data_IF_021902849956
#
_entry.id   IF_021902849956
#
_cell.length_a   1.000
_cell.length_b   1.000
_cell.length_c   1.000
_cell.angle_alpha   90.00
_cell.angle_beta   90.00
_cell.angle_gamma   90.00
#
_symmetry.space_group_name_H-M   'P 1'
#
loop_
_entity.id
_entity.type
_entity.pdbx_description
1 polymer ?
#
# COMPACT_ATOMS: atom_id res chain seq x y z
N UNK A 1 18.07 14.30 -17.35
CA UNK A 1 17.89 13.24 -15.72
C UNK A 1 18.87 12.32 -15.40
N UNK A 2 20.11 12.60 -14.56
CA UNK A 2 20.60 11.03 -14.36
C UNK A 2 19.62 10.07 -13.43
N UNK A 3 19.77 8.83 -13.11
CA UNK A 3 19.40 7.98 -12.64
C UNK A 3 19.28 8.45 -10.95
N UNK A 4 20.59 8.74 -10.54
CA UNK A 4 20.90 9.79 -9.27
C UNK A 4 19.55 10.64 -9.27
N UNK A 5 19.79 11.62 -9.77
CA UNK A 5 18.79 13.00 -9.76
C UNK A 5 17.52 12.17 -9.89
N UNK A 6 17.05 11.60 -10.65
CA UNK A 6 15.52 10.39 -10.25
C UNK A 6 15.14 10.36 -8.76
N UNK A 7 16.79 9.45 -8.21
CA UNK A 7 15.92 8.60 -7.27
C UNK A 7 16.10 9.86 -6.01
N UNK A 8 17.06 10.78 -6.41
CA UNK A 8 17.08 11.62 -5.06
C UNK A 8 15.31 12.49 -5.62
N UNK A 9 15.29 12.99 -6.24
CA UNK A 9 13.59 13.11 -6.28
C UNK A 9 12.86 12.20 -5.57
N UNK A 10 12.46 10.95 -5.82
CA UNK A 10 11.41 10.18 -5.20
C UNK A 10 12.21 10.36 -3.93
N UNK A 11 13.05 10.17 -3.09
CA UNK A 11 13.25 10.17 -2.33
C UNK A 11 13.11 11.19 -0.77
N UNK A 12 12.89 12.59 -1.88
CA UNK A 12 12.10 13.66 -1.65
C UNK A 12 10.44 13.84 -1.40
N UNK A 13 10.16 13.06 -2.84
CA UNK A 13 8.31 12.76 -2.22
C UNK A 13 8.47 11.98 -1.42
N UNK A 14 8.79 11.12 -0.86
CA UNK A 14 8.66 9.86 0.01
C UNK A 14 8.39 10.60 1.10
N UNK A 15 9.90 11.48 1.25
CA UNK A 15 10.00 12.16 2.92
C UNK A 15 9.07 12.64 3.07
N UNK A 16 8.70 13.97 2.02
CA UNK A 16 7.38 14.73 2.66
C UNK A 16 5.76 14.33 2.42
N UNK A 17 5.69 13.14 2.21
CA UNK A 17 4.70 12.26 2.36
C UNK A 17 4.46 11.43 3.83
N UNK A 18 5.68 11.31 4.01
CA UNK A 18 5.81 10.59 5.54
C UNK A 18 6.07 11.62 6.22
N UNK A 19 6.32 12.87 6.27
CA UNK A 19 6.14 13.91 7.04
C UNK A 19 5.11 14.60 7.57
N UNK A 20 4.28 14.62 6.52
CA UNK A 20 2.70 15.33 6.70
C UNK A 20 1.85 13.77 7.76
N UNK A 21 2.78 12.63 7.14
CA UNK A 21 1.97 11.76 8.41
C UNK A 21 2.11 11.54 9.47
N UNK A 22 3.29 11.62 9.51
CA UNK A 22 3.56 12.35 11.21
C UNK A 22 3.37 13.09 11.53
N UNK A 23 2.69 14.60 11.18
CA UNK A 23 2.49 15.36 11.99
C UNK A 23 0.61 14.70 12.19
N UNK A 24 -0.35 14.11 11.28
CA UNK A 24 -1.63 14.09 11.23
C UNK A 24 -1.28 12.85 12.18
N UNK A 25 -0.83 11.83 12.38
CA UNK A 25 -0.99 10.63 13.09
C UNK A 25 -1.09 10.07 14.48
N UNK A 26 -1.88 9.75 14.21
CA UNK A 26 -2.33 9.12 16.05
C UNK A 26 -1.84 8.09 16.62
N UNK A 27 -0.87 7.43 16.44
CA UNK A 27 -0.42 6.01 16.53
C UNK A 27 -0.96 4.94 15.90
N UNK A 28 -1.19 5.25 14.36
CA UNK A 28 -1.84 4.02 13.69
C UNK A 28 -0.66 3.32 12.65
N UNK A 29 -0.97 2.04 12.72
CA UNK A 29 0.33 1.58 11.86
C UNK A 29 0.15 2.33 10.33
N UNK A 30 1.20 2.40 9.73
CA UNK A 30 1.68 2.73 8.23
C UNK A 30 0.95 1.81 7.50
N UNK A 31 0.43 2.00 6.08
CA UNK A 31 0.37 1.18 5.20
C UNK A 31 0.79 1.73 3.77
N UNK A 32 2.05 0.89 3.79
CA UNK A 32 3.14 1.48 2.30
C UNK A 32 2.78 0.19 1.75
N UNK A 33 2.67 0.91 0.54
CA UNK A 33 2.67 0.04 -0.97
C UNK A 33 3.94 0.45 -1.83
N UNK A 34 4.07 -0.70 -3.08
CA UNK A 34 5.37 -0.74 -3.62
C UNK A 34 4.63 -1.72 -4.59
N UNK A 35 5.03 -0.87 -5.68
CA UNK A 35 4.97 -0.78 -7.12
C UNK A 35 5.89 -1.19 -8.27
N UNK A 36 5.68 -2.51 -9.43
CA UNK A 36 7.09 -2.42 -10.18
C UNK A 36 5.81 -2.19 -11.61
N UNK A 37 6.55 -2.94 -12.77
CA UNK A 37 5.76 -2.72 -13.68
C UNK A 37 4.70 -3.40 -14.40
N UNK A 38 4.84 -5.38 -13.69
CA UNK A 38 3.85 -5.91 -13.52
C UNK A 38 3.30 -6.48 -11.93
N UNK A 39 4.22 -6.29 -10.91
CA UNK A 39 3.80 -6.65 -9.60
C UNK A 39 3.14 -5.31 -8.33
N UNK A 40 2.55 -5.39 -7.73
CA UNK A 40 2.17 -4.72 -6.72
C UNK A 40 1.98 -5.80 -5.51
N UNK A 41 2.74 -5.10 -4.66
CA UNK A 41 2.39 -5.08 -2.71
C UNK A 41 2.50 -3.85 -1.90
N UNK A 42 1.68 -4.82 -0.69
CA UNK A 42 1.34 -3.62 0.12
C UNK A 42 2.07 -4.15 1.75
N UNK A 43 2.60 -3.61 2.74
CA UNK A 43 2.78 -4.01 3.98
C UNK A 43 2.19 -2.55 5.08
N UNK A 44 1.71 -3.56 5.90
CA UNK A 44 1.58 -2.91 7.23
C UNK A 44 2.32 -2.78 8.16
N UNK A 45 2.73 -1.34 8.34
CA UNK A 45 4.07 -1.53 9.65
C UNK A 45 3.71 -0.75 10.87
N UNK A 46 4.14 -1.27 11.88
CA UNK A 46 4.17 -0.40 13.20
C UNK A 46 5.07 0.28 13.47
N UNK A 47 5.34 1.75 13.03
CA UNK A 47 6.70 2.47 12.72
C UNK A 47 6.40 2.92 15.13
N UNK A 48 5.75 2.38 15.63
CA UNK A 48 6.28 3.06 16.88
C UNK A 48 6.21 1.85 17.89
N UNK A 49 6.93 0.30 16.93
CA UNK A 49 7.40 -0.92 17.52
C UNK A 49 8.64 -1.56 17.23
N UNK A 50 9.32 -0.41 16.64
CA UNK A 50 10.72 -0.85 15.60
C UNK A 50 10.35 -0.95 14.45
N UNK A 51 9.03 -0.22 13.89
CA UNK A 51 9.03 -0.39 11.72
C UNK A 51 9.02 -2.08 11.82
N UNK A 52 8.48 -3.22 12.73
CA UNK A 52 8.03 -4.40 12.04
C UNK A 52 6.81 -4.56 11.72
N UNK A 53 6.79 -5.35 10.57
CA UNK A 53 5.52 -5.32 9.47
C UNK A 53 5.06 -6.34 10.07
N UNK A 54 3.57 -5.76 9.75
CA UNK A 54 2.08 -6.72 11.19
C UNK A 54 1.99 -7.71 10.30
N UNK A 55 1.48 -7.09 8.68
CA UNK A 55 0.96 -8.11 7.76
C UNK A 55 1.26 -7.46 6.26
N UNK A 56 1.92 -8.58 5.33
CA UNK A 56 1.69 -7.65 3.65
C UNK A 56 0.78 -8.52 2.93
N UNK A 57 0.23 -8.14 1.91
CA UNK A 57 -0.51 -8.86 0.82
C UNK A 57 0.36 -8.38 -0.71
N UNK A 58 0.23 -9.39 -1.73
CA UNK A 58 0.73 -9.09 -3.01
C UNK A 58 0.11 -9.50 -4.16
N UNK A 59 0.42 -9.48 -5.54
CA UNK A 59 -0.37 -9.93 -6.54
C UNK A 59 -0.10 -11.33 -6.36
N UNK A 60 0.95 -12.24 -6.38
CA UNK A 60 1.06 -13.80 -6.23
C UNK A 60 0.63 -14.30 -5.53
N UNK A 61 0.31 -13.79 -4.40
CA UNK A 61 -1.23 -14.56 -3.48
C UNK A 61 -2.33 -14.98 -4.12
N UNK A 62 -2.70 -14.37 -5.52
CA UNK A 62 -3.69 -14.28 -6.38
C UNK A 62 -3.49 -15.36 -7.33
N UNK A 63 -3.18 -16.39 -7.10
CA UNK A 63 -2.87 -17.00 -8.21
C UNK A 63 -4.46 -17.48 -8.86
N UNK A 64 -5.29 -18.20 -8.04
CA UNK A 64 -6.47 -18.45 -7.99
C UNK A 64 -7.61 -17.77 -9.15
N UNK A 65 -6.83 -16.15 -8.52
CA UNK A 65 -7.89 -15.09 -9.46
C UNK A 65 -7.05 -15.10 -11.01
N UNK A 66 -5.90 -14.84 -10.97
CA UNK A 66 -5.36 -14.63 -12.28
C UNK A 66 -5.57 -15.38 -13.72
N UNK A 67 -6.56 -16.24 -13.40
CA UNK A 67 -7.15 -17.14 -14.36
C UNK A 67 -8.06 -16.54 -14.98
N UNK A 68 -8.43 -15.44 -14.87
CA UNK A 68 -9.43 -14.48 -14.96
C UNK A 68 -8.69 -13.34 -16.54
N UNK A 69 -8.77 -13.95 -17.68
CA UNK A 69 -7.73 -13.19 -18.07
C UNK A 69 -8.52 -11.57 -18.68
N UNK A 70 -8.98 -11.14 -17.72
CA UNK A 70 -9.70 -9.74 -18.27
C UNK A 70 -9.31 -9.13 -17.44
N UNK A 71 -8.53 -9.30 -16.05
CA UNK A 71 -8.36 -8.23 -15.15
C UNK A 71 -6.91 -7.39 -15.53
N UNK A 72 -7.16 -5.92 -15.46
CA UNK A 72 -6.16 -4.82 -15.84
C UNK A 72 -5.59 -4.92 -14.30
N UNK A 73 -4.49 -3.99 -14.16
CA UNK A 73 -3.37 -3.71 -13.28
C UNK A 73 -4.26 -3.16 -12.32
N UNK A 74 -5.23 -2.41 -12.63
CA UNK A 74 -5.90 -1.83 -11.25
C UNK A 74 -6.77 -2.91 -10.67
N UNK A 75 -7.30 -2.94 -11.24
CA UNK A 75 -8.48 -5.03 -10.41
C UNK A 75 -7.20 -5.38 -10.08
N UNK A 76 -6.50 -5.56 -10.11
CA UNK A 76 -5.33 -6.61 -9.15
C UNK A 76 -4.81 -6.34 -8.41
N UNK A 77 -4.54 -4.81 -8.09
CA UNK A 77 -4.55 -4.26 -6.69
C UNK A 77 -5.29 -3.73 -6.23
N UNK A 78 -6.51 -3.54 -6.62
CA UNK A 78 -7.60 -3.66 -5.74
C UNK A 78 -8.18 -5.12 -5.22
N UNK A 79 -7.89 -6.16 -6.09
CA UNK A 79 -7.96 -7.80 -5.02
C UNK A 79 -6.71 -7.45 -4.19
N UNK A 80 -5.36 -7.20 -4.26
CA UNK A 80 -4.46 -7.05 -3.64
C UNK A 80 -5.02 -6.45 -2.08
N UNK A 81 -5.95 -5.05 -2.51
CA UNK A 81 -6.01 -4.33 -1.46
C UNK A 81 -7.13 -4.86 -0.52
N UNK A 82 -7.78 -5.53 -1.02
CA UNK A 82 -9.25 -6.43 -0.46
C UNK A 82 -8.62 -7.66 0.07
N UNK A 83 -7.46 -8.06 -0.24
CA UNK A 83 -6.63 -9.48 0.54
C UNK A 83 -5.80 -8.97 2.06
N UNK A 84 -5.49 -7.82 1.76
CA UNK A 84 -4.80 -6.91 2.21
C UNK A 84 -6.11 -6.58 4.06
N UNK A 85 -6.91 -6.35 3.70
CA UNK A 85 -8.29 -5.85 4.04
C UNK A 85 -8.62 -7.04 5.32
N UNK A 86 -8.45 -8.19 4.55
CA UNK A 86 -9.15 -8.94 5.55
C UNK A 86 -8.21 -9.81 6.13
N UNK A 87 -6.81 -9.75 6.22
CA UNK A 87 -5.38 -9.98 6.79
C UNK A 87 -5.59 -8.91 8.43
N UNK A 88 -5.70 -8.01 7.66
CA UNK A 88 -5.74 -7.11 9.33
C UNK A 88 -7.24 -6.71 9.98
N UNK A 89 -8.02 -7.25 9.34
CA UNK A 89 -9.49 -7.50 9.74
C UNK A 89 -8.98 -8.97 11.16
N UNK A 90 -8.45 -9.66 10.55
CA UNK A 90 -7.79 -11.26 11.42
C UNK A 90 -7.13 -10.78 12.42
N UNK A 91 -6.43 -9.39 12.43
CA UNK A 91 -5.35 -9.30 13.37
C UNK A 91 -5.91 -7.87 14.27
N UNK A 92 -7.18 -7.67 13.99
CA UNK A 92 -8.27 -6.28 14.77
C UNK A 92 -7.41 -4.86 14.52
N UNK A 93 -6.90 -5.00 13.43
CA UNK A 93 -6.01 -3.41 13.00
C UNK A 93 -7.64 -3.28 11.56
N UNK A 94 -8.21 -2.21 12.45
CA UNK A 94 -9.34 -1.36 11.57
C UNK A 94 -9.40 -0.08 10.67
N UNK A 95 -7.81 0.63 11.31
CA UNK A 95 -6.97 2.16 10.85
C UNK A 95 -5.78 1.98 10.35
N UNK A 96 -5.47 2.36 9.44
CA UNK A 96 -3.81 2.75 8.95
C UNK A 96 -3.64 4.15 8.38
N UNK A 97 -2.89 4.36 8.30
CA UNK A 97 -2.61 5.57 7.57
C UNK A 97 -1.44 5.09 6.31
N UNK A 98 -2.38 5.29 4.95
CA UNK A 98 -1.71 5.58 3.72
C UNK A 98 -0.86 6.24 3.58
N UNK A 99 0.91 5.39 3.04
CA UNK A 99 1.98 5.94 2.95
C UNK A 99 1.84 5.76 1.45
N UNK A 100 1.51 6.48 0.39
CA UNK A 100 1.86 6.37 -0.69
C UNK A 100 3.13 6.43 -0.99
N UNK A 101 4.04 6.71 -0.55
CA UNK A 101 5.51 7.09 -0.65
C UNK A 101 5.90 8.09 -1.71
N UNK A 102 6.66 7.87 -3.19
CA UNK A 102 6.76 8.49 -3.80
C UNK A 102 5.89 8.59 -5.22
N UNK A 103 5.09 7.43 -5.33
CA UNK A 103 3.95 6.91 -6.64
C UNK A 103 2.53 8.41 -6.21
N UNK A 104 1.98 8.58 -6.94
CA UNK A 104 0.40 9.56 -7.27
C UNK A 104 -0.51 8.80 -6.86
N UNK A 105 -1.22 8.84 -5.98
CA UNK A 105 -2.21 8.68 -5.73
C UNK A 105 -3.45 8.58 -6.94
N UNK A 106 -2.81 7.87 -7.86
CA UNK A 106 -4.00 7.70 -9.01
C UNK A 106 -3.53 6.03 -9.44
N UNK A 107 -4.46 5.79 -10.43
CA UNK A 107 -4.09 4.31 -11.06
C UNK A 107 -4.21 2.96 -10.06
N UNK A 108 -3.43 2.20 -10.09
CA UNK A 108 -2.72 1.23 -9.27
C UNK A 108 -3.04 1.61 -7.74
N UNK A 109 -2.00 2.36 -7.39
CA UNK A 109 -2.30 2.95 -5.96
C UNK A 109 -3.48 3.18 -5.75
N UNK A 110 -4.58 4.11 -6.04
CA UNK A 110 -5.83 4.37 -5.43
C UNK A 110 -6.86 3.15 -5.71
N UNK A 111 -6.69 2.33 -6.79
CA UNK A 111 -7.48 0.70 -6.59
C UNK A 111 -6.65 0.23 -5.52
N UNK A 112 -5.66 0.20 -4.93
CA UNK A 112 -5.24 -0.75 -3.91
C UNK A 112 -5.76 -0.11 -2.43
N UNK A 113 -5.57 1.14 -2.58
CA UNK A 113 -6.29 1.48 -1.13
C UNK A 113 -7.97 1.77 -1.22
N UNK A 114 -8.63 1.46 -2.27
CA UNK A 114 -10.16 1.34 -2.49
C UNK A 114 -10.62 0.15 -2.03
N UNK A 115 -9.24 -0.46 -2.00
CA UNK A 115 -9.75 -2.25 -1.80
C UNK A 115 -9.58 -2.79 -0.62
N UNK A 116 -8.94 -1.68 0.13
CA UNK A 116 -8.83 -1.71 1.58
C UNK A 116 -10.02 -1.05 2.34
N UNK A 117 -10.19 -0.02 1.53
CA UNK A 117 -10.87 1.01 2.12
C UNK A 117 -12.61 -0.08 2.24
N UNK A 118 -12.75 -0.75 0.99
CA UNK A 118 -13.83 -1.70 0.82
C UNK A 118 -13.76 -3.34 1.78
N UNK A 119 -12.60 -3.62 2.39
CA UNK A 119 -12.66 -4.30 3.15
C UNK A 119 -13.01 -3.77 4.85
N UNK A 120 -13.53 -2.59 4.61
CA UNK A 120 -13.63 -2.15 6.19
C UNK A 120 -12.36 -1.56 6.98
N UNK A 121 -11.36 -1.19 6.00
CA UNK A 121 -10.11 -0.35 6.65
C UNK A 121 -10.76 0.70 6.65
N UNK A 122 -10.69 1.66 7.68
CA UNK A 122 -10.34 3.02 7.36
C UNK A 122 -8.60 3.71 7.16
N UNK A 123 -8.70 4.36 5.82
CA UNK A 123 -7.37 4.46 5.41
C UNK A 123 -7.42 6.24 4.97
#
# INVERSE_FOLDING_TARGET
>A
MTNKQKEQKRMRRAKRVRQKIKETNQNLPRLSVFRSNRHIYAQVIDVYNGGKIICSANDFELKDKKGEKTKTKSDIAFLVGELLADKMNKLNIKKAVFDRGFYKYHGRIKSLAEGVKKGGIKV
#
